data_IF_618612735875
#
_entry.id   IF_618612735875
#
_cell.length_a   1.000
_cell.length_b   1.000
_cell.length_c   1.000
_cell.angle_alpha   90.00
_cell.angle_beta   90.00
_cell.angle_gamma   90.00
#
_symmetry.space_group_name_H-M   'P 1'
#
loop_
_entity.id
_entity.type
_entity.pdbx_description
1 polymer ?
#
# COMPACT_ATOMS: atom_id res chain seq x y z
N UNK A 1 -2.87 22.37 8.21
CA UNK A 1 -2.97 21.17 8.45
C UNK A 1 -4.49 20.74 8.91
N UNK A 2 -4.54 19.14 8.20
CA UNK A 2 -6.02 18.38 8.64
C UNK A 2 -5.61 17.45 9.37
N UNK A 3 -5.97 17.14 10.44
CA UNK A 3 -5.88 15.82 11.32
C UNK A 3 -6.69 14.61 11.10
N UNK A 4 -7.56 15.28 10.39
CA UNK A 4 -8.64 13.25 10.31
C UNK A 4 -9.49 13.37 11.12
N UNK A 5 -9.25 13.99 12.16
CA UNK A 5 -9.79 13.63 14.02
C UNK A 5 -10.95 14.76 14.61
N UNK A 6 -10.50 16.12 13.55
CA UNK A 6 -11.27 17.33 13.57
C UNK A 6 -11.68 17.86 12.36
N UNK A 7 -13.22 18.55 12.58
CA UNK A 7 -13.61 18.92 11.13
C UNK A 7 -12.57 20.04 10.64
N UNK A 8 -11.80 20.99 11.94
CA UNK A 8 -11.57 22.73 11.37
C UNK A 8 -10.28 22.03 10.88
N UNK A 9 -9.47 23.43 9.87
CA UNK A 9 -8.16 23.04 9.30
C UNK A 9 -7.62 24.08 10.41
N UNK A 10 -6.78 23.24 10.58
CA UNK A 10 -5.31 24.14 11.67
C UNK A 10 -5.03 24.90 10.28
N UNK A 11 -4.25 26.34 10.93
CA UNK A 11 -3.63 27.16 9.60
C UNK A 11 -2.35 27.21 10.63
N UNK A 12 -0.77 28.13 10.29
CA UNK A 12 -0.06 28.35 10.64
C UNK A 12 0.18 27.25 12.07
N UNK A 13 0.83 26.23 11.56
CA UNK A 13 0.95 25.08 12.19
C UNK A 13 2.65 24.77 12.46
N UNK A 14 2.96 24.32 13.36
CA UNK A 14 4.34 23.73 13.25
C UNK A 14 4.55 21.87 13.90
N UNK A 15 4.75 20.92 13.32
CA UNK A 15 4.23 20.00 13.84
C UNK A 15 5.77 19.69 14.13
N UNK A 16 6.08 19.06 15.37
CA UNK A 16 7.34 18.20 15.95
C UNK A 16 7.22 16.64 15.89
N UNK A 17 8.03 16.18 15.34
CA UNK A 17 8.11 14.73 15.16
C UNK A 17 9.75 14.02 15.65
N UNK A 18 9.54 13.23 16.25
CA UNK A 18 10.47 12.40 16.73
C UNK A 18 10.77 10.70 16.69
N UNK A 19 11.28 10.71 16.35
CA UNK A 19 11.84 9.12 15.08
C UNK A 19 10.11 9.09 14.32
N UNK A 20 9.41 8.04 14.85
CA UNK A 20 8.29 7.43 13.69
C UNK A 20 7.12 8.24 14.47
N UNK A 21 7.21 9.73 15.54
CA UNK A 21 6.13 9.89 16.49
C UNK A 21 5.80 11.36 16.25
N UNK A 22 4.94 12.14 16.31
CA UNK A 22 4.81 13.46 16.74
C UNK A 22 3.94 13.52 17.95
N UNK A 23 5.14 14.11 18.09
CA UNK A 23 5.19 14.49 19.73
C UNK A 23 4.50 15.87 20.27
N UNK A 24 4.42 17.06 19.48
CA UNK A 24 3.70 17.81 19.54
C UNK A 24 3.25 18.79 17.87
N UNK A 25 2.13 19.34 17.83
CA UNK A 25 1.53 20.22 17.35
C UNK A 25 1.12 21.83 17.44
N UNK A 26 1.92 22.61 17.51
CA UNK A 26 1.85 24.11 18.52
C UNK A 26 1.02 25.01 16.93
N UNK A 27 0.73 25.75 17.86
CA UNK A 27 0.49 26.90 16.49
C UNK A 27 0.87 28.04 16.44
N UNK A 28 1.07 28.43 15.31
CA UNK A 28 2.56 29.36 14.43
C UNK A 28 3.30 28.65 14.05
N UNK A 29 4.87 29.57 13.58
CA UNK A 29 6.25 28.93 13.04
C UNK A 29 6.76 28.90 14.25
N UNK A 30 7.54 27.89 15.12
CA UNK A 30 7.98 27.58 16.14
C UNK A 30 9.35 26.65 15.65
N UNK A 31 10.75 27.35 15.77
CA UNK A 31 11.76 26.70 15.84
C UNK A 31 12.37 25.86 16.78
N UNK A 32 12.78 24.82 16.54
CA UNK A 32 13.38 24.21 17.82
C UNK A 32 14.86 23.88 17.37
N UNK A 33 16.07 24.30 18.48
CA UNK A 33 17.25 24.30 18.01
C UNK A 33 17.55 22.98 17.62
N UNK A 34 17.69 21.93 18.19
CA UNK A 34 17.62 20.04 17.65
C UNK A 34 17.09 19.94 16.54
N UNK A 35 16.56 20.28 15.88
CA UNK A 35 14.78 20.02 14.78
C UNK A 35 15.79 20.48 13.68
N UNK A 36 15.42 19.54 12.60
CA UNK A 36 15.87 19.70 10.99
C UNK A 36 14.40 20.39 10.88
N UNK A 37 14.63 21.50 10.20
CA UNK A 37 13.64 22.53 9.88
C UNK A 37 12.94 21.88 8.15
N UNK A 38 11.83 21.14 8.12
CA UNK A 38 11.26 21.27 7.01
C UNK A 38 10.08 22.42 6.77
N UNK A 39 10.14 23.40 6.03
CA UNK A 39 9.37 24.16 5.74
C UNK A 39 8.39 23.64 4.77
N UNK A 40 7.10 23.64 5.26
CA UNK A 40 5.65 23.34 4.25
C UNK A 40 4.70 24.21 4.27
N UNK A 41 5.28 25.94 4.60
CA UNK A 41 4.51 27.23 4.78
C UNK A 41 3.24 27.32 3.71
N UNK A 42 4.02 27.21 2.36
CA UNK A 42 2.98 27.15 1.16
C UNK A 42 2.03 25.74 0.97
N UNK A 43 2.32 24.84 1.73
CA UNK A 43 1.31 23.76 1.53
C UNK A 43 0.82 23.56 2.79
N UNK A 44 -0.52 22.11 2.35
CA UNK A 44 -1.05 21.91 3.43
C UNK A 44 -0.97 20.26 3.72
N UNK A 45 -0.54 20.19 4.87
CA UNK A 45 -0.21 18.39 5.36
C UNK A 45 -1.37 17.72 6.08
N UNK A 46 -1.53 16.65 6.14
CA UNK A 46 -2.22 15.93 6.22
C UNK A 46 -2.07 14.80 6.22
N UNK A 47 -2.76 13.53 7.10
CA UNK A 47 -2.41 12.47 7.44
C UNK A 47 -2.48 11.49 5.80
N UNK A 48 -1.71 10.57 5.49
CA UNK A 48 -1.64 9.74 4.47
C UNK A 48 -2.82 9.04 4.22
N UNK A 49 -3.26 9.18 3.01
CA UNK A 49 -3.82 8.10 2.36
C UNK A 49 -4.22 6.59 2.89
N UNK A 50 -5.35 6.09 3.05
CA UNK A 50 -5.43 4.72 2.91
C UNK A 50 -6.27 4.22 2.07
N UNK A 51 -5.82 3.24 1.37
CA UNK A 51 -6.15 2.55 -0.05
C UNK A 51 -6.83 0.81 1.06
N UNK A 52 -8.39 0.73 1.36
CA UNK A 52 -8.52 -0.38 1.58
C UNK A 52 -9.34 -1.60 0.97
N UNK A 53 -8.79 -1.54 -0.56
CA UNK A 53 -8.88 -2.58 -1.34
C UNK A 53 -7.74 -3.09 -2.77
N UNK A 54 -7.12 -3.06 -2.21
CA UNK A 54 -5.83 -3.43 -3.64
C UNK A 54 -5.37 -4.73 -3.71
N UNK A 55 -4.78 -5.17 -4.65
CA UNK A 55 -3.93 -5.60 -5.48
C UNK A 55 -2.66 -5.65 -5.92
N UNK A 56 -2.04 -5.58 -5.24
CA UNK A 56 -0.32 -4.81 -5.21
C UNK A 56 0.76 -5.80 -5.82
N UNK A 57 0.29 -7.07 -6.11
CA UNK A 57 0.87 -7.71 -7.33
C UNK A 57 1.00 -7.86 -8.63
N UNK A 58 0.12 -7.09 -8.94
CA UNK A 58 -0.07 -6.82 -10.02
C UNK A 58 -0.99 -5.37 -10.98
N UNK A 59 -1.24 -5.35 -11.81
CA UNK A 59 -1.96 -3.95 -12.54
C UNK A 59 -2.93 -4.42 -13.42
N UNK A 60 -4.40 -3.81 -13.25
CA UNK A 60 -5.11 -4.65 -13.92
C UNK A 60 -4.94 -4.33 -15.67
N UNK A 61 -4.24 -4.99 -16.56
CA UNK A 61 -4.11 -5.26 -17.82
C UNK A 61 -4.21 -6.60 -18.00
N UNK A 62 -5.55 -6.48 -18.77
CA UNK A 62 -6.08 -7.81 -18.88
C UNK A 62 -5.53 -8.42 -19.97
N UNK A 63 -5.23 -8.30 -21.08
CA UNK A 63 -4.52 -9.40 -21.91
C UNK A 63 -3.19 -9.68 -21.42
N UNK A 64 -2.21 -8.59 -20.65
CA UNK A 64 -1.33 -9.54 -19.87
C UNK A 64 -1.46 -10.22 -18.58
N UNK A 65 -2.48 -9.69 -18.21
CA UNK A 65 -2.91 -10.23 -16.55
C UNK A 65 -2.97 -11.66 -16.42
N UNK A 66 -4.06 -12.21 -17.74
CA UNK A 66 -4.40 -13.69 -18.13
C UNK A 66 -3.05 -15.08 -18.76
N UNK A 67 -1.91 -14.25 -18.52
CA UNK A 67 -0.68 -14.77 -19.03
C UNK A 67 0.59 -15.04 -18.04
N UNK A 68 0.27 -14.08 -17.29
CA UNK A 68 1.50 -13.58 -16.31
C UNK A 68 1.40 -15.12 -15.31
N UNK A 69 0.70 -15.43 -15.00
CA UNK A 69 0.52 -16.95 -14.65
C UNK A 69 1.42 -18.00 -14.64
N UNK A 70 1.42 -18.15 -16.17
CA UNK A 70 2.56 -18.94 -16.90
C UNK A 70 3.89 -18.76 -17.40
N UNK A 71 4.34 -16.99 -17.04
CA UNK A 71 5.40 -16.89 -17.43
C UNK A 71 6.21 -16.21 -15.55
N UNK A 72 5.62 -15.93 -14.97
CA UNK A 72 6.17 -15.41 -13.91
C UNK A 72 5.98 -16.28 -12.79
N UNK A 73 7.18 -16.27 -11.92
CA UNK A 73 7.07 -17.19 -10.47
C UNK A 73 7.30 -16.44 -9.21
N UNK A 74 7.28 -16.49 -8.35
CA UNK A 74 7.18 -15.76 -6.82
C UNK A 74 7.83 -14.32 -6.72
N UNK A 75 9.15 -14.66 -7.19
CA UNK A 75 9.93 -13.71 -6.99
C UNK A 75 10.18 -12.59 -8.40
N UNK A 76 9.57 -12.81 -9.63
CA UNK A 76 9.25 -12.01 -10.46
C UNK A 76 8.19 -11.42 -10.05
N UNK A 77 7.22 -11.87 -9.50
CA UNK A 77 5.94 -10.61 -9.23
C UNK A 77 6.68 -9.97 -7.98
N UNK A 78 7.47 -10.53 -7.23
CA UNK A 78 7.62 -9.85 -5.29
C UNK A 78 8.45 -8.20 -6.22
N UNK A 79 9.42 -8.89 -6.79
CA UNK A 79 10.01 -8.01 -7.47
C UNK A 79 9.23 -6.48 -8.61
N UNK A 80 8.44 -6.83 -9.12
CA UNK A 80 7.46 -6.03 -9.84
C UNK A 80 6.63 -5.19 -8.98
N UNK A 81 5.87 -6.18 -8.01
CA UNK A 81 4.81 -5.41 -6.48
C UNK A 81 5.70 -4.27 -6.31
N UNK A 82 7.01 -4.13 -6.10
CA UNK A 82 7.88 -3.30 -5.07
C UNK A 82 8.07 -2.04 -6.36
N UNK A 83 7.87 -2.09 -6.90
CA UNK A 83 7.25 -1.05 -7.92
C UNK A 83 6.11 -0.42 -8.01
N UNK A 84 4.81 -1.26 -7.94
CA UNK A 84 3.44 -0.60 -7.41
C UNK A 84 3.19 -0.42 -5.99
N UNK A 85 4.02 -0.80 -5.22
CA UNK A 85 4.33 -0.60 -3.74
C UNK A 85 4.57 1.25 -3.54
N UNK A 86 5.99 1.29 -4.14
CA UNK A 86 6.53 2.56 -4.60
C UNK A 86 5.36 3.72 -5.09
N UNK A 87 4.95 3.56 -5.80
CA UNK A 87 3.96 4.28 -6.90
C UNK A 87 2.52 4.69 -6.09
N UNK A 88 2.44 3.47 -5.00
CA UNK A 88 1.29 3.76 -4.38
C UNK A 88 1.44 4.74 -3.33
N UNK A 89 2.97 4.77 -2.75
CA UNK A 89 3.24 5.50 -1.95
C UNK A 89 3.18 6.62 -2.13
N UNK A 90 4.37 6.85 -3.48
CA UNK A 90 4.07 8.24 -3.79
C UNK A 90 3.18 9.05 -4.50
N UNK A 91 1.72 8.26 -4.34
CA UNK A 91 0.30 8.71 -4.95
C UNK A 91 -0.03 9.35 -3.39
N UNK A 92 0.75 8.84 -2.04
CA UNK A 92 0.22 9.56 -1.15
C UNK A 92 -0.48 8.63 -0.18
N UNK A 93 -0.54 7.50 -0.39
CA UNK A 93 -1.45 6.11 0.07
C UNK A 93 -0.17 5.52 1.39
N UNK A 94 -0.67 5.87 2.28
CA UNK A 94 0.61 5.06 3.33
C UNK A 94 0.32 4.10 3.98
N UNK A 95 -0.98 3.30 4.08
CA UNK A 95 -1.66 2.72 4.34
C UNK A 95 -2.31 1.77 3.11
N UNK A 96 -2.61 0.18 3.10
CA UNK A 96 -3.11 -0.24 1.98
C UNK A 96 -3.78 -1.60 2.42
N UNK A 97 -4.69 -2.39 2.20
CA UNK A 97 -5.19 -3.49 2.83
C UNK A 97 -5.18 -4.04 1.53
N UNK A 98 -4.30 -4.94 1.21
CA UNK A 98 -4.49 -6.27 0.11
C UNK A 98 -5.54 -7.18 0.31
N UNK A 99 -6.37 -7.44 -0.09
CA UNK A 99 -7.38 -8.37 0.16
C UNK A 99 -7.40 -10.01 -0.82
N UNK A 100 -6.24 -10.48 -1.60
CA UNK A 100 -6.12 -11.37 -2.20
C UNK A 100 -5.27 -11.33 -3.35
N UNK A 101 -4.62 -12.04 -3.37
CA UNK A 101 -3.35 -12.36 -4.19
C UNK A 101 -3.02 -14.16 -4.75
N UNK A 102 -3.15 -14.36 -5.88
CA UNK A 102 -2.41 -15.27 -6.48
C UNK A 102 -1.62 -16.40 -5.70
N UNK A 103 -0.19 -14.70 -5.91
CA UNK A 103 0.90 -15.34 -4.96
C UNK A 103 1.12 -14.25 -3.77
N UNK A 104 0.41 -15.73 -2.44
CA UNK A 104 0.76 -15.39 -1.05
C UNK A 104 1.80 -14.97 -1.05
N UNK A 105 2.79 -15.55 -1.16
CA UNK A 105 4.65 -15.77 -1.02
C UNK A 105 5.06 -14.28 -1.36
N UNK A 106 4.90 -13.97 -2.78
CA UNK A 106 5.24 -12.83 -3.00
C UNK A 106 4.91 -11.61 -2.17
N UNK A 107 3.38 -11.56 -1.99
CA UNK A 107 2.66 -10.44 -1.42
C UNK A 107 2.89 -10.45 0.31
N UNK A 108 3.43 -11.53 1.16
CA UNK A 108 3.83 -11.46 2.68
C UNK A 108 5.75 -11.37 2.39
N UNK A 109 5.93 -11.46 1.36
CA UNK A 109 7.67 -10.99 1.05
C UNK A 109 7.82 -9.54 1.22
N UNK A 110 6.98 -9.15 -0.07
CA UNK A 110 6.62 -7.56 -0.18
C UNK A 110 6.71 -7.00 1.24
N UNK A 111 5.29 -7.67 1.88
CA UNK A 111 4.90 -6.50 3.01
C UNK A 111 6.15 -6.55 4.36
N UNK A 112 7.27 -7.83 4.45
CA UNK A 112 7.82 -8.41 5.26
C UNK A 112 9.31 -7.48 4.59
N UNK A 113 9.18 -7.05 3.56
CA UNK A 113 10.54 -6.11 2.89
C UNK A 113 10.58 -4.86 3.35
N UNK A 114 8.84 -4.30 3.17
CA UNK A 114 8.84 -2.58 3.58
C UNK A 114 9.10 -2.93 5.02
N UNK A 115 8.21 -3.64 5.56
CA UNK A 115 8.44 -3.56 7.45
C UNK A 115 10.07 -3.68 7.75
N UNK A 116 10.96 -4.32 7.17
CA UNK A 116 12.61 -4.12 7.42
C UNK A 116 13.12 -3.19 7.05
N UNK A 117 12.68 -2.22 5.99
CA UNK A 117 13.06 -1.08 5.51
C UNK A 117 13.95 -1.64 4.24
N UNK A 118 13.89 -2.53 3.67
CA UNK A 118 14.66 -2.87 2.55
C UNK A 118 14.08 -2.63 0.88
N UNK A 119 12.94 -2.29 0.96
CA UNK A 119 12.36 -1.24 -0.07
C UNK A 119 11.39 -0.70 0.30
N UNK A 120 11.27 0.33 -0.66
CA UNK A 120 9.86 1.78 -0.51
C UNK A 120 8.53 1.17 -0.78
N UNK A 121 7.48 1.62 0.59
CA UNK A 121 6.24 0.94 -0.05
C UNK A 121 5.21 1.82 0.99
N UNK A 122 3.65 1.49 0.97
CA UNK A 122 3.28 1.68 1.89
C UNK A 122 2.98 0.65 3.41
N UNK A 123 2.45 1.03 4.03
CA UNK A 123 2.12 -0.29 5.10
C UNK A 123 1.31 -1.08 4.59
N UNK A 124 1.88 -2.26 4.32
CA UNK A 124 0.40 -3.45 3.98
C UNK A 124 -0.55 -4.45 5.13
N UNK A 125 -1.48 -4.57 5.00
CA UNK A 125 -2.20 -5.50 5.66
C UNK A 125 -2.82 -6.54 4.15
N UNK A 126 -2.43 -7.98 4.61
CA UNK A 126 -2.66 -8.76 3.66
C UNK A 126 -3.07 -9.61 3.95
N UNK A 127 -4.33 -10.10 3.36
CA UNK A 127 -5.57 -10.83 3.77
C UNK A 127 -5.34 -12.29 3.71
N UNK A 128 -4.39 -12.73 2.56
CA UNK A 128 -3.18 -13.57 1.97
C UNK A 128 -4.37 -14.05 0.67
N UNK A 129 -4.63 -15.04 0.72
CA UNK A 129 -5.72 -16.18 -0.35
C UNK A 129 -7.62 -15.26 0.03
N UNK A 130 -7.76 -15.10 -1.27
CA UNK A 130 -9.48 -14.90 -1.12
C UNK A 130 -10.25 -16.27 -0.88
N UNK A 131 -11.24 -16.00 0.18
CA UNK A 131 -12.24 -17.10 0.64
C UNK A 131 -13.26 -16.66 -0.54
N UNK A 132 -13.52 -17.78 -1.78
CA UNK A 132 -14.33 -18.02 -2.38
C UNK A 132 -15.12 -19.28 -2.42
N UNK A 133 -16.32 -18.69 -2.87
CA UNK A 133 -17.65 -20.19 -3.18
C UNK A 133 -17.17 -20.59 -4.95
N UNK A 134 -17.87 -21.35 -4.98
CA UNK A 134 -17.39 -22.31 -6.59
C UNK A 134 -17.80 -21.43 -7.55
N UNK A 135 -17.38 -20.67 -8.84
CA UNK A 135 -18.23 -19.53 -9.74
C UNK A 135 -18.44 -18.41 -8.75
N UNK A 136 -17.82 -18.05 -7.82
CA UNK A 136 -18.01 -16.77 -7.16
C UNK A 136 -16.92 -15.79 -7.58
N UNK A 137 -16.74 -14.43 -7.32
CA UNK A 137 -15.92 -13.45 -8.14
C UNK A 137 -14.02 -14.13 -7.91
N UNK A 138 -13.82 -14.51 -6.34
CA UNK A 138 -12.42 -14.70 -6.66
C UNK A 138 -12.23 -16.21 -6.88
N UNK A 139 -13.04 -16.99 -7.54
CA UNK A 139 -12.68 -18.22 -7.90
C UNK A 139 -11.65 -18.24 -9.30
N UNK A 140 -10.46 -18.62 -9.06
CA UNK A 140 -9.32 -19.03 -10.31
C UNK A 140 -9.95 -19.79 -10.98
N UNK A 141 -10.66 -20.38 -11.26
CA UNK A 141 -11.20 -21.28 -12.36
C UNK A 141 -12.40 -20.81 -13.00
N UNK A 142 -12.79 -19.33 -12.66
CA UNK A 142 -14.31 -18.89 -13.57
C UNK A 142 -13.38 -18.33 -14.78
N UNK A 143 -14.35 -18.79 -15.69
CA UNK A 143 -14.01 -18.70 -16.90
C UNK A 143 -13.08 -19.08 -18.03
N UNK A 144 -12.39 -20.39 -17.14
CA UNK A 144 -11.63 -22.21 -17.29
C UNK A 144 -12.81 -22.77 -18.07
N UNK A 145 -12.55 -23.16 -19.06
CA UNK A 145 -13.02 -24.70 -19.64
C UNK A 145 -12.72 -25.81 -18.58
N UNK A 146 -13.76 -26.63 -18.51
CA UNK A 146 -14.17 -27.50 -17.74
C UNK A 146 -12.79 -28.53 -17.37
N UNK A 147 -12.18 -28.86 -18.46
CA UNK A 147 -11.47 -29.99 -18.76
C UNK A 147 -9.48 -29.43 -18.39
N UNK A 148 -9.55 -28.42 -18.39
CA UNK A 148 -8.23 -27.26 -18.02
C UNK A 148 -8.55 -26.85 -16.40
N UNK A 149 -9.27 -26.48 -15.73
CA UNK A 149 -9.27 -26.65 -14.45
C UNK A 149 -8.44 -28.21 -13.39
N UNK A 150 -7.93 -27.65 -12.98
CA UNK A 150 -7.09 -28.11 -12.02
C UNK A 150 -7.77 -28.88 -11.09
N UNK A 151 -7.37 -29.66 -10.10
CA UNK A 151 -8.31 -29.90 -8.92
C UNK A 151 -8.16 -29.16 -8.00
N UNK A 152 -9.28 -28.49 -7.50
CA UNK A 152 -9.34 -27.61 -5.85
C UNK A 152 -8.36 -27.36 -4.58
#
# INVERSE_FOLDING_TARGET
MIDGANKAVRNDVTILIEGDRIVAIEDGFIEHEDAELIDLSDRTVMPGFMDMHVHLDGELDPPASYSEDYFMNSADIALRATLYARRTLEAGFTSVRDLGTSDVAALLGLRDAINKGYVEGPRIFAAGKSIATTGGHADPTNGIRYDLRGDP
#
